data_IF_813972769561
#
_entry.id   IF_813972769561
#
_cell.length_a   1.000
_cell.length_b   1.000
_cell.length_c   1.000
_cell.angle_alpha   90.00
_cell.angle_beta   90.00
_cell.angle_gamma   90.00
#
_symmetry.space_group_name_H-M   'P 1'
#
loop_
_entity.id
_entity.type
_entity.pdbx_description
1 polymer ?
#
# COMPACT_ATOMS: atom_id res chain seq x y z
N UNK A 1 30.11 -65.62 -8.82
CA UNK A 1 28.79 -65.78 -7.91
C UNK A 1 28.78 -64.60 -8.19
N UNK A 2 27.74 -64.42 -9.65
CA UNK A 2 27.77 -63.24 -10.29
C UNK A 2 26.16 -62.54 -10.84
N UNK A 3 25.72 -61.84 -9.77
CA UNK A 3 24.33 -61.35 -10.32
C UNK A 3 24.20 -60.16 -10.74
N UNK A 4 23.98 -59.79 -12.03
CA UNK A 4 23.50 -58.72 -12.84
C UNK A 4 21.86 -57.94 -13.09
N UNK A 5 21.50 -56.82 -12.01
CA UNK A 5 20.49 -56.53 -12.25
C UNK A 5 19.92 -56.12 -13.67
N UNK A 6 18.36 -56.75 -14.02
CA UNK A 6 17.78 -56.44 -15.08
C UNK A 6 17.41 -55.02 -15.37
N UNK A 7 17.43 -54.55 -16.85
CA UNK A 7 16.90 -52.98 -16.97
C UNK A 7 15.49 -53.01 -17.42
N UNK A 8 14.51 -52.95 -17.04
CA UNK A 8 13.20 -52.68 -16.92
C UNK A 8 12.67 -52.00 -17.68
N UNK A 9 11.86 -52.14 -19.38
CA UNK A 9 11.55 -51.26 -20.58
C UNK A 9 10.30 -50.89 -20.27
N UNK A 10 9.87 -49.69 -20.01
CA UNK A 10 8.14 -49.10 -19.81
C UNK A 10 7.92 -48.23 -21.08
N UNK A 11 7.91 -49.05 -22.13
CA UNK A 11 6.57 -48.64 -23.01
C UNK A 11 5.86 -47.13 -22.65
N UNK A 12 6.22 -46.61 -23.90
CA UNK A 12 5.05 -45.48 -24.85
C UNK A 12 3.84 -45.68 -24.29
N UNK A 13 3.22 -44.21 -23.86
CA UNK A 13 1.91 -44.34 -24.10
C UNK A 13 1.58 -43.06 -25.22
N UNK A 14 0.66 -43.08 -26.34
CA UNK A 14 0.12 -42.18 -27.38
C UNK A 14 -0.89 -42.01 -26.34
N UNK A 15 -0.99 -40.30 -26.50
CA UNK A 15 -2.04 -39.12 -26.59
C UNK A 15 -2.59 -38.37 -27.24
N UNK A 16 -3.85 -38.27 -27.17
CA UNK A 16 -4.47 -37.83 -28.24
C UNK A 16 -4.12 -36.22 -28.84
N UNK A 17 -3.38 -35.65 -29.80
CA UNK A 17 -4.19 -34.37 -30.83
C UNK A 17 -5.08 -33.57 -30.62
N UNK A 18 -4.92 -32.88 -29.54
CA UNK A 18 -6.39 -31.41 -29.40
C UNK A 18 -6.03 -30.62 -30.49
N UNK A 19 -7.36 -29.86 -30.72
CA UNK A 19 -7.07 -29.36 -32.21
C UNK A 19 -6.64 -27.67 -31.11
N UNK A 20 -6.09 -26.76 -32.25
CA UNK A 20 -5.67 -25.89 -32.52
C UNK A 20 -6.53 -24.81 -32.93
N UNK A 21 -8.08 -24.47 -31.50
CA UNK A 21 -8.82 -22.92 -32.10
C UNK A 21 -7.54 -21.88 -32.49
N UNK A 22 -8.14 -21.22 -33.67
CA UNK A 22 -7.86 -19.65 -33.14
C UNK A 22 -8.11 -18.75 -32.66
N UNK A 23 -7.76 -18.11 -32.01
CA UNK A 23 -8.39 -16.52 -31.84
C UNK A 23 -7.92 -15.27 -32.07
N UNK A 24 -8.13 -14.47 -32.93
CA UNK A 24 -7.51 -13.51 -33.49
C UNK A 24 -8.31 -12.07 -32.22
N UNK A 25 -7.69 -11.97 -31.57
CA UNK A 25 -8.23 -10.33 -30.76
C UNK A 25 -7.36 -9.50 -30.61
N UNK A 26 -6.73 -8.40 -31.21
CA UNK A 26 -6.16 -6.78 -30.93
C UNK A 26 -6.71 -6.09 -30.07
N UNK A 27 -6.51 -6.09 -28.88
CA UNK A 27 -6.91 -4.98 -28.11
C UNK A 27 -5.48 -3.90 -27.78
N UNK A 28 -6.05 -3.04 -27.99
CA UNK A 28 -4.61 -2.20 -28.09
C UNK A 28 -4.52 -1.46 -26.79
N UNK A 29 -3.61 -0.80 -26.32
CA UNK A 29 -3.25 -0.61 -25.18
C UNK A 29 -3.43 0.64 -24.90
N UNK A 30 -4.05 1.31 -24.14
CA UNK A 30 -4.93 2.96 -24.53
C UNK A 30 -3.70 3.54 -23.91
N UNK A 31 -3.12 5.07 -24.60
CA UNK A 31 -2.01 5.46 -24.42
C UNK A 31 -2.38 6.48 -23.31
N UNK A 32 -2.48 6.59 -22.00
CA UNK A 32 -2.92 7.13 -20.92
C UNK A 32 -2.02 8.57 -20.63
N UNK A 33 -2.47 9.86 -21.48
CA UNK A 33 -1.80 10.93 -20.99
C UNK A 33 -2.13 11.27 -20.20
N UNK A 34 -0.98 12.18 -19.37
CA UNK A 34 -1.71 12.37 -18.00
C UNK A 34 -1.60 13.54 -17.62
N UNK A 35 -3.01 14.00 -18.31
CA UNK A 35 -3.32 15.24 -17.95
C UNK A 35 -3.69 16.55 -16.70
N UNK A 36 -2.74 17.22 -17.06
CA UNK A 36 -3.31 18.55 -15.88
C UNK A 36 -4.38 18.90 -15.78
N UNK A 37 -5.06 18.73 -14.22
CA UNK A 37 -6.21 19.84 -13.85
C UNK A 37 -6.65 21.39 -14.47
N UNK A 38 -7.47 21.31 -15.17
CA UNK A 38 -7.72 22.84 -15.67
C UNK A 38 -8.71 23.74 -14.35
N UNK A 39 -8.25 24.42 -14.03
CA UNK A 39 -9.06 25.53 -12.96
C UNK A 39 -10.96 25.72 -13.53
N UNK A 40 -11.88 25.18 -13.42
CA UNK A 40 -13.06 24.86 -13.94
C UNK A 40 -14.02 25.82 -13.18
N UNK A 41 -14.53 27.37 -13.30
CA UNK A 41 -15.04 27.85 -13.19
C UNK A 41 -16.43 27.25 -12.40
N UNK A 42 -17.32 27.89 -10.96
CA UNK A 42 -17.92 27.50 -10.70
C UNK A 42 -19.52 28.10 -11.06
N UNK A 43 -20.24 26.80 -11.22
CA UNK A 43 -21.76 27.22 -11.44
C UNK A 43 -22.14 28.01 -9.79
N UNK A 44 -23.11 29.16 -10.60
CA UNK A 44 -24.31 29.73 -10.03
C UNK A 44 -25.11 29.18 -9.63
N UNK A 45 -25.60 28.47 -8.51
CA UNK A 45 -26.66 27.49 -8.00
C UNK A 45 -28.02 28.66 -7.75
N UNK A 46 -29.25 28.59 -8.58
CA UNK A 46 -30.57 29.21 -8.27
C UNK A 46 -31.15 29.01 -6.93
N UNK A 47 -31.63 30.36 -6.36
CA UNK A 47 -31.99 30.45 -5.18
C UNK A 47 -33.35 30.38 -4.87
N UNK A 48 -34.45 29.52 -4.85
CA UNK A 48 -35.87 29.30 -4.85
C UNK A 48 -36.38 30.34 -3.92
N UNK A 49 -38.31 31.50 -4.53
CA UNK A 49 -38.30 32.45 -3.58
C UNK A 49 -38.95 31.92 -1.95
N UNK A 50 -39.19 33.07 -0.90
CA UNK A 50 -39.92 33.15 0.15
C UNK A 50 -41.01 33.04 -0.03
N UNK A 51 -41.91 31.81 0.09
CA UNK A 51 -43.14 32.16 0.10
C UNK A 51 -44.16 32.57 1.79
N UNK A 52 -43.85 34.08 1.66
CA UNK A 52 -45.33 34.01 3.18
C UNK A 52 -46.48 34.04 3.03
N UNK A 53 -47.32 33.33 3.66
CA UNK A 53 -48.64 33.18 4.09
C UNK A 53 -49.21 34.03 5.34
N UNK A 54 -49.53 34.95 4.85
CA UNK A 54 -50.26 35.74 5.96
C UNK A 54 -51.93 35.14 7.35
N UNK A 55 -51.65 34.91 8.33
CA UNK A 55 -52.84 36.09 9.12
C UNK A 55 -54.04 35.63 8.53
N UNK A 56 -54.88 34.93 9.72
CA UNK A 56 -56.30 34.68 9.94
C UNK A 56 -56.55 34.98 10.93
N UNK A 57 -57.12 36.21 11.68
CA UNK A 57 -58.19 36.55 12.86
C UNK A 57 -59.68 36.26 12.86
N UNK A 58 -60.41 35.86 13.97
CA UNK A 58 -60.36 36.25 15.24
C UNK A 58 -60.71 35.26 16.27
N UNK A 59 -61.63 35.37 17.08
CA UNK A 59 -62.19 34.40 18.10
C UNK A 59 -63.42 33.94 18.39
N UNK A 60 -64.36 33.77 19.53
CA UNK A 60 -63.76 33.18 20.93
C UNK A 60 -65.29 31.78 21.52
N UNK A 61 -64.72 31.21 22.57
CA UNK A 61 -65.65 30.81 23.32
C UNK A 61 -65.08 31.17 24.75
N UNK A 62 -66.55 31.14 25.47
CA UNK A 62 -65.84 31.62 26.85
C UNK A 62 -66.58 30.35 27.65
N UNK A 63 -65.94 29.84 28.76
CA UNK A 63 -66.20 29.34 29.78
C UNK A 63 -65.81 29.51 31.27
N UNK A 64 -66.89 30.28 32.36
CA UNK A 64 -66.57 30.83 33.37
C UNK A 64 -66.90 29.36 34.60
N UNK A 65 -65.63 29.19 34.99
CA UNK A 65 -65.59 28.67 36.10
C UNK A 65 -65.04 29.18 37.67
N UNK A 66 -66.08 29.14 38.35
CA UNK A 66 -65.77 30.35 39.69
C UNK A 66 -64.64 28.56 40.73
N UNK A 67 -63.22 29.12 40.87
CA UNK A 67 -62.78 29.50 42.15
C UNK A 67 -62.97 28.65 43.31
N UNK A 68 -62.05 28.11 44.00
CA UNK A 68 -62.13 27.99 45.39
C UNK A 68 -60.84 27.47 46.07
N UNK A 69 -60.07 28.41 47.16
CA UNK A 69 -59.28 27.77 48.45
C UNK A 69 -58.30 27.29 48.02
N UNK A 70 -57.18 29.00 48.36
CA UNK A 70 -55.94 28.01 48.69
C UNK A 70 -55.12 27.23 49.45
N UNK A 71 -54.14 26.38 49.53
CA UNK A 71 -53.29 25.83 50.77
C UNK A 71 -52.10 26.34 50.36
N UNK A 72 -50.98 26.36 50.99
CA UNK A 72 -50.03 27.08 51.78
C UNK A 72 -48.61 27.00 50.72
N UNK A 73 -48.09 28.04 50.10
CA UNK A 73 -47.16 28.36 49.52
C UNK A 73 -46.02 27.60 49.51
N UNK A 74 -45.89 26.35 49.53
CA UNK A 74 -44.67 25.60 49.95
C UNK A 74 -43.58 25.99 48.74
N UNK A 75 -41.98 26.05 49.20
CA UNK A 75 -40.96 26.53 49.00
C UNK A 75 -40.54 26.61 48.09
N UNK A 76 -40.59 27.47 47.15
CA UNK A 76 -39.71 27.17 45.12
C UNK A 76 -38.91 26.31 45.23
N UNK A 77 -39.29 24.94 44.78
CA UNK A 77 -38.52 24.27 44.31
C UNK A 77 -37.54 24.70 43.62
N UNK A 78 -35.76 24.94 43.96
CA UNK A 78 -35.31 25.06 42.87
C UNK A 78 -34.81 24.01 42.42
N UNK A 79 -36.16 24.07 41.13
CA UNK A 79 -35.80 22.76 39.94
C UNK A 79 -34.22 23.27 39.18
N UNK A 80 -33.17 22.25 39.57
CA UNK A 80 -31.90 22.23 39.03
C UNK A 80 -32.01 23.24 37.41
N UNK A 81 -31.61 24.30 37.11
CA UNK A 81 -31.31 24.59 35.86
C UNK A 81 -30.32 23.56 34.92
N UNK A 82 -31.56 22.70 34.21
CA UNK A 82 -30.75 21.77 33.79
C UNK A 82 -29.53 22.20 32.61
N UNK A 83 -28.04 21.51 33.32
CA UNK A 83 -27.27 22.11 32.69
C UNK A 83 -27.06 22.09 31.05
N UNK A 84 -27.64 22.45 30.49
CA UNK A 84 -27.79 22.95 29.03
C UNK A 84 -26.37 22.45 28.55
N UNK A 85 -25.90 21.43 27.73
CA UNK A 85 -24.23 20.89 27.57
C UNK A 85 -24.07 22.27 26.71
N UNK A 86 -23.32 23.11 26.83
CA UNK A 86 -23.15 23.93 25.76
C UNK A 86 -22.55 23.39 24.60
N UNK A 87 -23.05 24.35 23.41
CA UNK A 87 -22.65 23.64 22.22
C UNK A 87 -21.43 23.18 21.95
N UNK A 88 -20.27 24.22 22.44
CA UNK A 88 -18.85 24.03 22.21
C UNK A 88 -17.94 22.84 22.72
N UNK A 89 -19.14 21.98 23.98
CA UNK A 89 -18.83 20.84 24.74
C UNK A 89 -19.27 19.66 23.78
N UNK A 90 -20.24 19.93 23.08
CA UNK A 90 -20.90 18.92 21.96
C UNK A 90 -20.00 19.01 20.82
N UNK A 91 -19.76 20.19 20.68
CA UNK A 91 -18.74 19.76 19.27
C UNK A 91 -16.80 19.41 19.56
N UNK A 92 -16.85 19.63 20.80
CA UNK A 92 -15.54 19.32 21.39
C UNK A 92 -15.18 17.67 21.50
N UNK A 93 -16.56 17.10 21.75
CA UNK A 93 -16.71 15.90 21.92
C UNK A 93 -16.80 15.00 21.10
N UNK A 94 -17.21 15.86 19.36
CA UNK A 94 -17.57 14.89 18.36
C UNK A 94 -16.12 14.98 17.67
N UNK A 95 -15.67 16.15 17.84
CA UNK A 95 -13.66 16.27 17.34
C UNK A 95 -13.13 15.86 17.72
N UNK A 96 -12.89 14.68 19.32
CA UNK A 96 -12.33 14.38 20.09
C UNK A 96 -13.00 12.76 19.24
N UNK A 97 -13.55 12.28 19.66
CA UNK A 97 -13.90 10.68 18.84
C UNK A 97 -13.80 10.53 17.18
N UNK A 98 -13.70 12.01 16.74
CA UNK A 98 -13.33 11.82 15.08
C UNK A 98 -12.07 11.70 14.97
N UNK A 99 -11.39 11.97 15.54
CA UNK A 99 -9.83 12.30 15.62
C UNK A 99 -8.87 11.12 16.00
N UNK A 100 -9.82 10.77 17.51
CA UNK A 100 -9.16 9.46 17.87
C UNK A 100 -9.98 7.74 16.41
N UNK A 101 -10.64 8.36 16.30
CA UNK A 101 -11.47 7.70 14.84
C UNK A 101 -10.44 7.37 13.81
N UNK A 102 -9.94 8.54 13.21
CA UNK A 102 -9.18 8.44 11.84
C UNK A 102 -7.58 8.18 12.70
N UNK A 103 -7.23 8.90 13.80
CA UNK A 103 -5.72 8.40 14.15
C UNK A 103 -5.42 6.40 14.33
N UNK A 104 -7.07 5.40 14.65
CA UNK A 104 -6.67 4.19 14.97
C UNK A 104 -6.99 3.60 13.75
N UNK A 105 -7.40 4.27 12.65
CA UNK A 105 -7.96 3.95 11.31
C UNK A 105 -6.55 4.17 10.63
N UNK A 106 -5.49 5.36 10.66
CA UNK A 106 -3.98 5.37 10.38
C UNK A 106 -2.78 3.98 11.08
N UNK A 107 -3.28 4.27 12.39
CA UNK A 107 -2.25 3.09 12.85
C UNK A 107 -2.78 1.37 12.59
N UNK A 108 -4.11 1.44 12.09
CA UNK A 108 -4.74 0.21 11.85
C UNK A 108 -3.75 -0.40 10.48
N UNK A 109 -3.97 0.48 9.51
CA UNK A 109 -3.44 0.42 8.12
C UNK A 109 -2.24 0.77 8.34
N UNK A 110 -0.99 1.61 9.44
CA UNK A 110 0.55 1.54 9.77
C UNK A 110 0.80 -0.13 10.23
N UNK A 111 0.01 -0.44 10.81
CA UNK A 111 0.34 -1.67 11.32
C UNK A 111 0.59 -3.03 10.82
N UNK A 112 -0.63 -2.70 9.81
CA UNK A 112 -0.74 -4.23 9.29
C UNK A 112 0.05 -3.76 7.90
N UNK A 113 0.44 -3.13 7.22
CA UNK A 113 1.79 -2.76 6.18
C UNK A 113 2.69 -3.52 7.03
N UNK A 114 3.12 -2.90 8.34
CA UNK A 114 4.74 -3.45 9.54
C UNK A 114 4.54 -4.79 9.32
N UNK A 115 3.37 -5.67 9.48
CA UNK A 115 3.02 -6.88 10.15
C UNK A 115 3.66 -7.76 8.60
N UNK A 116 2.89 -7.45 7.34
CA UNK A 116 3.07 -7.98 6.16
C UNK A 116 4.36 -7.84 5.54
N UNK A 117 5.43 -6.55 5.92
CA UNK A 117 6.52 -6.58 5.46
C UNK A 117 7.43 -7.75 5.79
N UNK A 118 7.16 -7.77 7.70
CA UNK A 118 7.63 -8.37 7.84
C UNK A 118 7.62 -10.10 8.12
N UNK A 119 6.75 -10.35 7.71
CA UNK A 119 6.37 -11.76 7.50
C UNK A 119 6.03 -12.71 5.91
N UNK A 120 5.48 -11.39 5.13
CA UNK A 120 5.41 -12.10 3.62
C UNK A 120 6.03 -11.33 2.80
N UNK A 121 7.53 -10.41 4.02
CA UNK A 121 8.35 -9.55 2.96
C UNK A 121 7.27 -8.66 1.69
N UNK A 122 6.47 -8.16 2.20
CA UNK A 122 5.48 -7.82 1.11
C UNK A 122 6.06 -6.04 0.72
N UNK A 123 5.83 -5.96 -0.67
CA UNK A 123 5.97 -4.42 -0.70
C UNK A 123 4.87 -3.36 -0.51
N UNK A 124 4.91 -2.80 0.52
CA UNK A 124 4.07 -2.20 1.01
C UNK A 124 4.20 -0.21 0.39
N UNK A 125 5.01 -0.43 -0.49
CA UNK A 125 5.39 0.92 -1.45
C UNK A 125 5.06 2.56 -0.70
N UNK A 126 4.79 3.25 -1.61
CA UNK A 126 3.99 4.54 -0.64
C UNK A 126 3.45 5.36 0.19
N UNK A 127 2.55 4.23 0.64
CA UNK A 127 1.33 4.18 1.53
C UNK A 127 2.30 4.42 3.25
N UNK A 128 3.23 3.41 3.55
CA UNK A 128 3.98 3.48 4.49
C UNK A 128 4.36 5.08 5.36
N UNK A 129 5.02 5.65 4.64
CA UNK A 129 5.17 6.95 4.51
C UNK A 129 4.01 8.25 5.20
N UNK A 130 2.91 7.67 3.83
CA UNK A 130 1.73 8.87 4.04
C UNK A 130 0.85 8.20 5.72
N UNK A 131 1.08 6.43 6.21
CA UNK A 131 0.47 6.38 7.13
C UNK A 131 1.38 6.59 8.57
N UNK A 132 2.77 7.33 8.22
CA UNK A 132 3.38 7.89 9.57
C UNK A 132 3.33 8.93 9.08
N UNK A 133 2.64 9.89 8.27
CA UNK A 133 2.91 11.59 8.22
C UNK A 133 1.53 11.33 8.89
N UNK A 134 0.33 11.16 8.78
CA UNK A 134 -1.04 10.96 8.71
C UNK A 134 -1.19 10.98 10.96
N UNK A 135 -0.68 9.96 10.93
CA UNK A 135 -0.15 9.91 12.70
C UNK A 135 0.71 10.84 13.40
N UNK A 136 1.66 11.13 12.88
CA UNK A 136 2.25 12.79 13.28
C UNK A 136 1.23 13.59 13.34
N UNK A 137 0.40 14.16 12.35
CA UNK A 137 -0.32 14.81 12.88
C UNK A 137 -1.90 14.49 13.30
N UNK A 138 -2.30 13.67 13.24
CA UNK A 138 -3.53 13.09 14.07
C UNK A 138 -3.02 13.26 15.49
N UNK A 139 -1.90 12.59 16.11
CA UNK A 139 -1.77 12.21 16.93
C UNK A 139 -1.84 13.57 18.47
N UNK A 140 -1.09 14.69 18.01
CA UNK A 140 -0.99 16.08 18.62
C UNK A 140 -2.69 16.85 18.60
N UNK A 141 -2.77 16.52 17.58
CA UNK A 141 -4.38 17.20 17.33
C UNK A 141 -5.53 16.13 18.32
N UNK A 142 -5.50 15.22 17.96
CA UNK A 142 -6.33 13.93 19.25
C UNK A 142 -6.53 13.88 20.48
N UNK A 143 -4.72 14.26 21.38
CA UNK A 143 -4.20 14.00 22.31
C UNK A 143 -4.90 15.48 23.11
N UNK A 144 -4.88 16.64 22.24
CA UNK A 144 -5.22 17.80 22.44
C UNK A 144 -6.71 17.92 22.98
N UNK A 145 -7.21 17.59 21.89
CA UNK A 145 -9.06 17.91 22.11
C UNK A 145 -9.79 16.78 23.19
N UNK A 146 -8.97 15.76 23.71
CA UNK A 146 -9.01 14.47 24.24
C UNK A 146 -8.54 15.21 25.99
N UNK A 147 -7.67 16.31 25.98
CA UNK A 147 -7.41 16.84 27.04
C UNK A 147 -7.89 18.06 27.61
N UNK A 148 -8.66 18.59 26.37
CA UNK A 148 -9.94 19.55 26.59
C UNK A 148 -11.42 18.95 27.19
N UNK A 149 -11.35 17.93 26.17
CA UNK A 149 -12.65 17.12 26.37
C UNK A 149 -12.67 16.58 28.01
N UNK A 150 -12.19 16.12 28.15
CA UNK A 150 -11.72 14.81 29.56
C UNK A 150 -11.79 15.95 30.64
N UNK A 151 -11.66 17.07 30.57
CA UNK A 151 -11.46 18.10 31.63
C UNK A 151 -13.27 18.34 32.04
N UNK A 152 -13.82 18.40 31.02
CA UNK A 152 -15.30 19.03 31.03
C UNK A 152 -16.42 17.80 30.30
N UNK A 153 -15.77 16.37 30.70
CA UNK A 153 -16.80 15.51 30.05
C UNK A 153 -17.74 15.05 31.49
N UNK A 154 -19.09 15.53 31.08
CA UNK A 154 -19.91 15.29 31.71
C UNK A 154 -20.04 13.33 32.34
N UNK A 155 -20.70 13.07 33.97
CA UNK A 155 -20.63 11.84 34.32
C UNK A 155 -21.70 11.28 33.61
N UNK A 156 -23.12 11.99 33.69
CA UNK A 156 -24.10 11.56 32.67
C UNK A 156 -24.13 12.98 31.69
N UNK A 157 -24.02 11.87 30.28
CA UNK A 157 -24.25 12.47 29.08
C UNK A 157 -25.67 12.58 28.89
N UNK A 158 -26.24 13.81 28.33
CA UNK A 158 -27.53 14.04 27.83
C UNK A 158 -28.11 14.13 26.37
N UNK A 159 -29.22 14.67 26.54
CA UNK A 159 -29.30 15.19 24.83
C UNK A 159 -27.99 14.61 23.86
N UNK A 160 -27.70 15.72 23.21
CA UNK A 160 -26.58 15.91 21.87
C UNK A 160 -25.49 15.02 22.44
N UNK A 161 -24.99 15.39 23.42
CA UNK A 161 -23.55 14.51 24.11
C UNK A 161 -23.88 12.83 23.67
N UNK A 162 -24.95 12.55 24.26
CA UNK A 162 -25.31 10.97 23.92
C UNK A 162 -25.83 10.45 22.64
N UNK A 163 -26.47 11.44 21.49
CA UNK A 163 -26.08 10.99 20.38
C UNK A 163 -25.08 10.80 19.73
N UNK A 164 -24.01 12.21 19.95
CA UNK A 164 -22.42 12.19 19.35
C UNK A 164 -21.39 10.74 19.76
N UNK A 165 -22.29 10.81 21.01
CA UNK A 165 -20.92 9.49 21.64
C UNK A 165 -22.13 7.86 21.13
N UNK A 166 -23.25 8.00 20.85
CA UNK A 166 -23.84 6.59 20.47
C UNK A 166 -23.24 6.66 19.19
N UNK A 167 -23.10 7.61 17.83
CA UNK A 167 -23.02 6.86 16.63
C UNK A 167 -21.54 6.99 16.80
N UNK A 168 -20.33 7.17 17.37
CA UNK A 168 -18.93 6.83 17.16
C UNK A 168 -19.15 5.34 17.77
N UNK A 169 -19.40 5.57 18.61
CA UNK A 169 -19.65 3.40 19.47
C UNK A 169 -19.78 2.88 18.35
N UNK A 170 -20.88 3.20 17.90
CA UNK A 170 -21.70 1.94 16.42
C UNK A 170 -20.46 2.12 15.73
N UNK A 171 -20.03 3.32 15.41
CA UNK A 171 -19.01 2.96 14.34
C UNK A 171 -17.77 2.43 14.31
N UNK A 172 -16.99 2.48 15.72
CA UNK A 172 -16.09 2.13 16.43
C UNK A 172 -16.15 0.35 16.70
N UNK A 173 -17.51 0.25 17.35
CA UNK A 173 -17.93 -1.18 16.95
C UNK A 173 -17.88 -1.99 16.34
N UNK A 174 -18.59 -1.76 14.88
CA UNK A 174 -19.06 -2.15 13.90
C UNK A 174 -17.09 -2.43 13.03
N UNK A 175 -15.89 -1.43 13.14
CA UNK A 175 -14.74 -1.57 12.80
C UNK A 175 -14.39 -2.98 13.64
N UNK A 176 -14.55 -2.83 14.94
CA UNK A 176 -13.49 -3.53 15.78
C UNK A 176 -14.11 -5.13 15.72
N UNK A 177 -15.87 -5.36 15.32
CA UNK A 177 -16.72 -6.49 15.25
C UNK A 177 -15.94 -7.34 13.39
N UNK A 178 -15.99 -6.36 12.41
CA UNK A 178 -15.73 -6.96 11.33
C UNK A 178 -14.25 -7.21 11.26
N UNK A 179 -13.05 -6.68 12.32
CA UNK A 179 -11.70 -7.11 12.62
C UNK A 179 -11.69 -8.85 13.16
N UNK A 180 -12.81 -8.70 14.26
CA UNK A 180 -12.93 -10.14 14.74
C UNK A 180 -13.92 -11.46 13.58
N UNK A 181 -14.38 -10.88 12.75
CA UNK A 181 -14.95 -11.86 11.67
C UNK A 181 -13.88 -12.29 10.61
N UNK A 182 -12.87 -11.04 10.46
CA UNK A 182 -11.60 -11.16 9.88
C UNK A 182 -10.58 -12.56 10.06
N UNK A 183 -9.91 -11.81 11.41
CA UNK A 183 -9.69 -13.05 12.51
C UNK A 183 -10.32 -14.60 12.31
N UNK A 184 -11.30 -14.98 12.84
CA UNK A 184 -12.08 -16.01 12.53
C UNK A 184 -11.92 -16.69 11.25
N UNK A 185 -12.10 -16.06 10.03
CA UNK A 185 -12.11 -16.60 8.88
C UNK A 185 -10.65 -16.99 8.75
N UNK A 186 -9.41 -16.12 9.05
CA UNK A 186 -8.37 -16.38 8.83
C UNK A 186 -7.82 -18.17 9.80
N UNK A 187 -8.73 -17.79 10.88
CA UNK A 187 -8.04 -19.46 11.85
C UNK A 187 -8.87 -20.07 11.21
N UNK A 188 -10.16 -20.99 10.20
CA UNK A 188 -10.89 -21.46 9.97
C UNK A 188 -9.91 -21.90 8.70
N UNK A 189 -9.71 -20.54 7.85
CA UNK A 189 -8.98 -21.18 6.64
C UNK A 189 -7.61 -21.99 6.95
N UNK A 190 -6.81 -21.59 7.80
CA UNK A 190 -6.03 -22.35 8.29
C UNK A 190 -5.98 -23.19 9.00
N UNK A 191 -7.21 -23.62 9.44
CA UNK A 191 -7.47 -25.42 10.11
C UNK A 191 -7.71 -25.85 9.17
N UNK A 192 -8.76 -25.63 7.82
CA UNK A 192 -8.80 -26.15 6.55
C UNK A 192 -8.05 -26.56 5.36
N UNK A 193 -6.56 -25.65 5.57
CA UNK A 193 -5.45 -25.94 4.93
C UNK A 193 -5.66 -25.26 3.42
N UNK A 194 -6.67 -24.51 3.33
CA UNK A 194 -7.01 -24.68 1.75
C UNK A 194 -6.39 -23.93 0.95
N UNK A 195 -5.36 -22.86 1.28
CA UNK A 195 -4.60 -21.93 1.01
C UNK A 195 -2.89 -22.27 0.92
N UNK A 196 -2.36 -22.03 0.00
CA UNK A 196 -0.77 -22.54 0.21
C UNK A 196 -0.39 -21.18 0.55
N UNK A 197 -0.68 -20.07 0.74
CA UNK A 197 -0.26 -18.78 1.31
C UNK A 197 -0.96 -18.61 2.72
N UNK A 198 0.00 -19.09 3.59
CA UNK A 198 -0.62 -19.95 5.15
C UNK A 198 0.03 -18.40 5.87
N UNK A 199 1.03 -17.53 5.23
CA UNK A 199 1.73 -16.70 5.56
C UNK A 199 0.74 -15.07 5.35
N UNK A 200 0.28 -15.07 4.19
CA UNK A 200 -0.81 -14.16 3.96
C UNK A 200 -1.81 -14.67 4.96
N UNK A 201 -2.56 -15.46 5.54
CA UNK A 201 -3.46 -16.27 6.86
C UNK A 201 -3.22 -15.65 7.70
N UNK A 202 -1.77 -15.43 8.15
CA UNK A 202 -0.87 -15.54 9.90
C UNK A 202 -1.20 -13.91 9.90
N UNK A 203 -0.50 -13.54 8.66
CA UNK A 203 -0.98 -11.60 8.56
C UNK A 203 -1.76 -11.28 8.76
N UNK A 204 -2.60 -11.63 7.65
CA UNK A 204 -4.36 -11.22 8.06
C UNK A 204 -4.97 -11.72 9.54
N UNK A 205 -4.44 -12.90 9.96
CA UNK A 205 -5.00 -13.03 11.65
C UNK A 205 -4.02 -11.91 12.74
N UNK A 206 -3.42 -11.75 12.57
CA UNK A 206 -2.42 -10.60 13.52
C UNK A 206 -3.02 -9.23 13.14
N UNK A 207 -2.99 -8.93 11.89
CA UNK A 207 -3.53 -7.58 11.80
C UNK A 207 -4.84 -7.70 12.79
N UNK A 208 -5.69 -8.45 11.85
CA UNK A 208 -7.31 -8.18 12.50
C UNK A 208 -7.40 -8.55 14.15
N UNK A 209 -6.77 -8.81 15.00
CA UNK A 209 -6.60 -8.78 16.20
C UNK A 209 -6.08 -7.84 16.88
N UNK A 210 -5.00 -7.41 16.07
CA UNK A 210 -4.87 -6.08 16.86
C UNK A 210 -5.73 -4.79 16.54
N UNK A 211 -5.86 -4.91 15.27
CA UNK A 211 -7.09 -3.99 14.97
C UNK A 211 -8.35 -4.09 15.84
N UNK A 212 -8.55 -4.92 15.77
CA UNK A 212 -9.92 -5.21 17.09
C UNK A 212 -9.26 -4.54 18.33
N UNK A 213 -8.24 -5.06 18.84
CA UNK A 213 -7.94 -4.37 20.30
C UNK A 213 -8.02 -2.79 20.08
N UNK A 214 -7.70 -2.23 19.06
CA UNK A 214 -7.46 -0.30 18.48
C UNK A 214 -9.36 -0.30 18.94
N UNK A 215 -9.75 -0.97 18.06
CA UNK A 215 -11.08 -0.19 18.12
C UNK A 215 -12.11 -0.67 19.73
N UNK A 216 -11.83 -1.44 20.20
CA UNK A 216 -11.94 -1.83 21.29
C UNK A 216 -11.72 -0.45 22.05
N UNK A 217 -10.71 -0.23 22.50
CA UNK A 217 -9.78 0.71 22.84
C UNK A 217 -10.53 2.00 23.40
N UNK A 218 -10.80 2.48 21.55
CA UNK A 218 -11.47 3.98 21.45
C UNK A 218 -12.98 3.69 22.08
N UNK A 219 -13.75 2.59 21.56
CA UNK A 219 -14.96 2.31 22.15
C UNK A 219 -15.06 2.36 24.07
N UNK A 220 -14.47 1.75 24.35
CA UNK A 220 -14.74 2.04 25.67
C UNK A 220 -14.07 3.18 26.33
N UNK A 221 -12.88 3.98 25.58
CA UNK A 221 -12.72 5.64 25.64
C UNK A 221 -14.09 6.02 25.46
N UNK A 222 -14.94 5.93 24.18
CA UNK A 222 -16.12 6.56 23.85
C UNK A 222 -17.39 6.33 24.94
N UNK A 223 -17.51 5.11 25.50
CA UNK A 223 -18.40 5.04 26.89
C UNK A 223 -18.02 5.56 27.58
N UNK A 224 -17.09 6.18 27.86
CA UNK A 224 -16.53 5.71 29.63
C UNK A 224 -16.91 5.31 30.53
N UNK A 225 -16.72 4.08 30.65
CA UNK A 225 -17.47 3.58 32.06
C UNK A 225 -17.29 4.77 33.67
N UNK A 226 -18.25 4.70 34.43
CA UNK A 226 -18.20 5.57 35.47
C UNK A 226 -17.60 4.89 36.67
N UNK A 227 -16.98 3.36 36.41
CA UNK A 227 -16.68 2.76 36.77
C UNK A 227 -14.88 3.15 36.88
N UNK A 228 -14.72 3.56 36.03
CA UNK A 228 -12.82 3.58 35.93
C UNK A 228 -12.56 4.84 36.17
N UNK A 229 -12.22 5.75 37.25
CA UNK A 229 -11.79 7.21 37.19
C UNK A 229 -11.06 7.33 36.76
N UNK A 230 -9.92 7.65 35.62
CA UNK A 230 -8.55 8.19 35.20
C UNK A 230 -8.51 7.05 33.90
N UNK A 231 -9.49 6.64 33.46
CA UNK A 231 -9.72 5.88 32.18
C UNK A 231 -9.24 6.48 31.16
N UNK A 232 -9.26 7.92 30.85
CA UNK A 232 -8.88 8.98 29.72
C UNK A 232 -7.30 9.31 30.15
N UNK A 233 -6.73 9.57 31.24
CA UNK A 233 -5.36 9.46 31.60
C UNK A 233 -4.84 8.47 30.83
N UNK A 234 -4.85 7.22 31.23
CA UNK A 234 -4.66 6.11 31.02
C UNK A 234 -4.69 5.65 29.59
N UNK A 235 -5.78 5.96 29.16
CA UNK A 235 -5.97 5.72 27.40
C UNK A 235 -5.24 6.77 26.39
N UNK A 236 -4.93 7.84 26.85
CA UNK A 236 -4.03 9.21 26.32
C UNK A 236 -2.71 8.59 25.80
N UNK A 237 -2.36 8.09 27.52
CA UNK A 237 -0.64 7.58 27.51
C UNK A 237 -0.41 6.64 26.61
N UNK A 238 -1.57 5.63 26.77
CA UNK A 238 -0.74 4.36 26.38
C UNK A 238 -1.41 4.46 24.65
N UNK A 239 -2.45 4.73 24.22
CA UNK A 239 -2.27 5.15 22.84
C UNK A 239 -1.12 6.43 22.44
N UNK A 240 -0.74 6.95 23.00
CA UNK A 240 0.74 7.72 22.29
C UNK A 240 1.50 7.13 22.64
N UNK A 241 2.07 6.18 23.69
CA UNK A 241 2.96 5.18 23.92
C UNK A 241 3.13 4.15 22.27
N UNK A 242 1.86 3.49 22.14
CA UNK A 242 1.67 2.62 20.91
C UNK A 242 1.78 3.63 19.94
N UNK A 243 1.22 4.44 19.25
CA UNK A 243 1.10 5.03 18.48
C UNK A 243 2.72 5.48 17.93
N UNK A 244 3.77 5.74 19.37
CA UNK A 244 4.79 6.31 19.10
C UNK A 244 6.01 4.47 18.68
N UNK A 245 5.66 4.04 19.28
CA UNK A 245 6.24 2.82 19.06
C UNK A 245 5.79 2.24 17.77
N UNK A 246 4.69 2.34 17.10
CA UNK A 246 4.17 1.91 15.76
C UNK A 246 5.01 2.55 14.89
N UNK A 247 5.10 3.43 14.74
CA UNK A 247 5.80 4.51 13.94
C UNK A 247 7.46 4.72 13.79
N UNK A 248 7.70 4.05 14.94
CA UNK A 248 9.53 3.53 15.16
C UNK A 248 9.49 2.57 14.25
N UNK A 249 8.74 1.28 14.06
CA UNK A 249 8.75 -0.01 14.00
C UNK A 249 8.42 0.36 12.35
N UNK A 250 7.80 0.91 11.95
CA UNK A 250 7.11 1.93 10.38
C UNK A 250 8.42 2.37 10.15
N UNK A 251 9.41 3.18 10.27
CA UNK A 251 10.74 3.85 10.06
C UNK A 251 11.97 2.67 10.21
N UNK A 252 11.87 1.62 10.72
CA UNK A 252 12.98 0.88 10.76
C UNK A 252 12.74 -0.47 10.08
N UNK A 253 11.97 -1.25 9.70
CA UNK A 253 10.89 -1.97 8.75
C UNK A 253 11.24 -1.72 7.38
N UNK A 254 9.48 -1.24 6.99
CA UNK A 254 9.20 -1.09 5.48
C UNK A 254 10.10 -0.04 5.10
N UNK A 255 10.17 1.61 6.23
CA UNK A 255 10.64 2.54 5.44
C UNK A 255 12.11 2.63 5.12
N UNK A 256 12.85 1.63 6.22
CA UNK A 256 14.34 1.25 5.81
C UNK A 256 14.66 0.19 4.26
N UNK A 257 13.43 -0.68 4.30
CA UNK A 257 13.61 -1.38 3.63
C UNK A 257 13.70 -1.26 1.94
N UNK A 258 12.10 0.33 2.21
CA UNK A 258 11.94 0.76 0.87
C UNK A 258 13.27 1.46 0.34
N UNK A 259 14.03 2.44 1.43
CA UNK A 259 15.08 3.32 1.15
C UNK A 259 16.48 2.03 0.54
N UNK A 260 16.29 0.83 1.17
CA UNK A 260 17.08 -0.05 0.80
C UNK A 260 17.39 -0.26 -0.97
N UNK A 261 16.40 -0.45 -1.27
CA UNK A 261 15.37 -1.08 -2.89
C UNK A 261 15.60 -0.26 -3.48
N UNK A 262 15.48 0.97 -3.17
CA UNK A 262 15.70 1.89 -4.37
C UNK A 262 16.77 1.94 -5.19
N UNK A 263 17.61 1.38 -4.75
CA UNK A 263 18.79 1.31 -6.06
C UNK A 263 18.44 0.04 -6.58
N UNK A 264 17.99 -1.19 -6.47
CA UNK A 264 17.81 -2.10 -7.01
C UNK A 264 16.70 -1.91 -7.97
N UNK A 265 15.42 -1.48 -7.67
CA UNK A 265 14.01 -0.66 -8.56
C UNK A 265 14.55 -0.10 -9.46
N UNK A 266 15.88 0.37 -9.38
CA UNK A 266 16.50 1.78 -10.16
C UNK A 266 17.02 0.68 -11.49
N UNK A 267 18.25 0.10 -11.14
CA UNK A 267 18.81 -1.26 -12.02
C UNK A 267 17.75 -1.97 -12.35
N UNK A 268 16.37 -2.66 -11.50
CA UNK A 268 15.54 -3.65 -12.62
C UNK A 268 15.08 -2.42 -13.87
N UNK A 269 14.59 -1.22 -13.55
CA UNK A 269 14.27 -0.92 -14.98
C UNK A 269 15.39 -0.28 -15.72
N UNK A 270 15.89 0.08 -15.49
CA UNK A 270 16.99 0.74 -16.63
C UNK A 270 18.21 -0.05 -17.05
N UNK A 271 18.69 -1.09 -16.70
CA UNK A 271 19.10 -1.81 -17.23
C UNK A 271 19.04 -2.10 -18.61
N UNK A 272 18.29 -2.91 -19.45
CA UNK A 272 17.93 -2.52 -20.47
C UNK A 272 18.04 -1.58 -21.17
N UNK A 273 17.55 -0.42 -20.75
CA UNK A 273 18.02 1.27 -21.56
C UNK A 273 19.45 1.44 -21.59
N UNK A 274 20.09 1.20 -20.77
CA UNK A 274 21.61 1.43 -20.53
C UNK A 274 21.88 0.65 -21.63
N UNK A 275 21.98 -0.58 -21.84
CA UNK A 275 22.10 -1.69 -22.99
C UNK A 275 21.98 -1.18 -24.27
N UNK A 276 20.72 -0.91 -24.53
CA UNK A 276 20.56 -0.11 -25.33
C UNK A 276 21.27 1.12 -25.85
N UNK A 277 21.30 1.85 -25.10
CA UNK A 277 22.42 3.13 -25.02
C UNK A 277 23.35 2.75 -25.91
N UNK A 278 24.05 1.83 -24.74
CA UNK A 278 25.71 1.42 -25.22
C UNK A 278 26.09 0.35 -26.76
N UNK A 279 24.43 -0.36 -27.27
CA UNK A 279 24.25 -0.95 -28.25
C UNK A 279 24.15 0.50 -29.71
N UNK A 280 23.56 1.28 -29.08
CA UNK A 280 23.13 2.37 -30.47
C UNK A 280 24.05 3.17 -30.44
N UNK A 281 25.68 3.14 -28.88
CA UNK A 281 26.74 3.79 -29.04
C UNK A 281 27.66 3.13 -30.16
N UNK A 282 27.66 2.14 -29.96
CA UNK A 282 28.77 1.18 -30.63
C UNK A 282 27.98 0.43 -32.20
N UNK A 283 26.89 0.97 -32.78
CA UNK A 283 26.30 1.15 -34.16
C UNK A 283 26.74 2.03 -34.76
N UNK A 284 27.04 3.48 -33.53
CA UNK A 284 26.99 4.45 -34.33
C UNK A 284 28.64 4.95 -34.22
N UNK A 285 29.49 4.40 -33.94
CA UNK A 285 31.29 4.71 -33.60
C UNK A 285 32.01 3.58 -33.94
N UNK A 286 31.39 2.06 -34.47
CA UNK A 286 31.89 0.85 -34.71
C UNK A 286 33.08 1.00 -33.59
N UNK A 287 32.86 0.99 -32.54
CA UNK A 287 33.75 0.92 -31.05
C UNK A 287 32.80 0.73 -29.51
N UNK A 288 32.81 0.26 -28.87
CA UNK A 288 32.53 0.17 -27.74
C UNK A 288 32.78 1.30 -26.82
N UNK A 289 31.90 2.15 -25.95
CA UNK A 289 32.43 3.23 -25.43
C UNK A 289 33.69 2.72 -24.72
N UNK A 290 34.56 3.64 -23.97
CA UNK A 290 35.74 3.31 -23.13
C UNK A 290 34.94 3.38 -21.57
N UNK A 291 33.88 4.16 -21.93
CA UNK A 291 33.34 4.73 -20.26
C UNK A 291 31.78 4.81 -20.60
N UNK A 292 30.87 4.41 -18.88
CA UNK A 292 29.21 5.23 -19.56
C UNK A 292 28.90 6.15 -19.45
N UNK A 293 30.22 7.15 -19.13
CA UNK A 293 30.01 8.36 -18.99
C UNK A 293 30.33 9.19 -20.93
N UNK A 294 31.06 7.97 -21.67
CA UNK A 294 31.09 8.29 -22.94
C UNK A 294 29.63 8.25 -23.98
N UNK A 295 28.50 7.78 -23.53
CA UNK A 295 26.82 7.79 -23.52
C UNK A 295 26.77 9.03 -23.47
N UNK A 296 26.15 10.00 -24.80
CA UNK A 296 25.74 11.34 -25.14
C UNK A 296 24.31 10.83 -25.30
N UNK A 297 23.64 12.03 -24.13
CA UNK A 297 22.32 12.23 -23.51
C UNK A 297 21.31 10.82 -22.86
N UNK A 298 21.89 9.73 -22.54
CA UNK A 298 21.23 8.74 -22.06
C UNK A 298 19.83 9.56 -21.64
N UNK A 299 19.34 8.65 -21.09
CA UNK A 299 17.92 8.78 -20.40
C UNK A 299 18.40 8.97 -18.86
N UNK A 300 17.23 10.09 -18.30
CA UNK A 300 17.22 10.29 -17.02
C UNK A 300 17.70 9.27 -15.70
N UNK A 301 16.89 8.01 -16.27
CA UNK A 301 17.04 6.84 -15.43
C UNK A 301 18.17 6.08 -15.54
N UNK A 302 18.74 6.19 -16.53
CA UNK A 302 19.91 5.38 -17.24
C UNK A 302 21.55 6.52 -16.68
N UNK A 303 21.40 7.98 -16.52
CA UNK A 303 21.85 8.70 -15.89
C UNK A 303 21.79 8.79 -14.33
N UNK A 304 21.11 8.60 -13.84
CA UNK A 304 20.88 7.91 -12.40
C UNK A 304 21.39 6.86 -12.46
N UNK A 305 21.69 5.74 -12.79
CA UNK A 305 22.40 4.82 -12.90
C UNK A 305 23.97 4.99 -13.11
N UNK A 306 24.50 5.71 -13.94
CA UNK A 306 25.71 6.14 -14.10
C UNK A 306 26.33 6.98 -12.86
N UNK A 307 25.52 8.56 -13.06
CA UNK A 307 26.22 9.65 -11.28
C UNK A 307 26.57 8.65 -10.36
N UNK A 308 25.39 7.34 -10.01
CA UNK A 308 25.74 6.60 -8.73
C UNK A 308 26.51 5.83 -8.51
N UNK A 309 27.10 5.00 -9.52
CA UNK A 309 27.90 4.22 -9.75
C UNK A 309 27.43 2.82 -9.64
N UNK A 310 25.93 2.38 -10.13
CA UNK A 310 25.32 1.16 -9.76
C UNK A 310 25.52 0.35 -10.68
N UNK A 311 26.18 0.53 -11.96
CA UNK A 311 26.59 -0.44 -12.65
C UNK A 311 28.34 -0.31 -13.01
N UNK A 312 28.99 -1.43 -13.01
CA UNK A 312 30.34 -1.47 -13.35
C UNK A 312 30.17 -2.31 -14.87
N UNK A 313 30.86 -1.69 -15.52
CA UNK A 313 30.97 -2.12 -17.24
C UNK A 313 32.40 -1.95 -17.59
N UNK A 314 32.31 -3.17 -18.06
CA UNK A 314 33.79 -4.23 -18.68
C UNK A 314 33.54 -4.48 -20.41
N UNK A 315 33.75 -3.59 -21.00
CA UNK A 315 34.12 -3.52 -22.31
C UNK A 315 35.28 -4.36 -22.70
N UNK A 316 34.84 -5.65 -23.57
CA UNK A 316 36.01 -6.57 -24.63
C UNK A 316 36.91 -5.31 -25.52
N UNK A 317 37.83 -5.24 -26.18
CA UNK A 317 38.28 -4.90 -26.37
C UNK A 317 38.50 -5.57 -28.06
N UNK A 318 38.50 -6.82 -28.18
CA UNK A 318 38.56 -7.92 -29.39
C UNK A 318 37.18 -7.93 -29.53
N UNK A 319 37.45 -7.34 -30.94
CA UNK A 319 36.46 -7.86 -31.94
C UNK A 319 36.11 -8.57 -32.69
N UNK A 320 35.19 -9.84 -31.82
CA UNK A 320 34.85 -11.60 -32.59
C UNK A 320 34.14 -11.21 -33.51
N UNK A 321 34.33 -12.94 -34.16
CA UNK A 321 33.53 -13.38 -35.76
C UNK A 321 32.85 -14.14 -35.43
N UNK A 322 31.43 -14.09 -35.48
CA UNK A 322 30.55 -15.77 -35.54
C UNK A 322 30.40 -15.97 -37.09
N UNK A 323 31.19 -17.07 -37.66
CA UNK A 323 31.41 -17.46 -38.70
C UNK A 323 29.32 -18.57 -38.77
N UNK A 324 28.42 -17.63 -39.50
CA UNK A 324 27.45 -18.73 -38.84
C UNK A 324 27.19 -19.26 -40.75
N UNK A 325 27.87 -20.43 -40.68
CA UNK A 325 27.38 -21.20 -42.09
C UNK A 325 25.51 -21.82 -41.63
N UNK A 326 24.81 -20.88 -42.05
CA UNK A 326 23.42 -21.18 -41.94
C UNK A 326 23.04 -22.25 -43.44
N UNK A 327 23.24 -23.52 -43.21
CA UNK A 327 22.33 -24.17 -44.19
C UNK A 327 21.09 -24.24 -44.79
N UNK A 328 20.51 -23.26 -45.54
CA UNK A 328 18.90 -23.39 -45.86
C UNK A 328 18.87 -23.72 -46.23
N UNK A 329 17.38 -25.43 -45.66
CA UNK A 329 16.91 -25.93 -46.59
C UNK A 329 16.38 -25.86 -47.94
N UNK A 330 17.15 -26.75 -48.94
CA UNK A 330 17.05 -26.98 -50.30
C UNK A 330 17.86 -25.56 -51.22
N UNK A 331 18.94 -25.79 -52.00
CA UNK A 331 19.30 -25.05 -52.73
C UNK A 331 20.73 -24.46 -53.10
N UNK A 332 21.49 -25.16 -52.65
CA UNK A 332 22.91 -24.88 -52.43
C UNK A 332 23.70 -23.14 -52.36
N UNK A 333 23.01 -21.80 -52.13
CA UNK A 333 24.00 -20.90 -51.61
C UNK A 333 24.45 -20.75 -50.04
N UNK A 334 25.55 -21.06 -50.01
CA UNK A 334 25.99 -20.73 -48.74
C UNK A 334 26.44 -19.17 -48.86
N UNK A 335 25.47 -18.44 -48.08
CA UNK A 335 26.21 -17.35 -47.91
C UNK A 335 26.74 -16.66 -46.10
N UNK A 336 28.21 -16.75 -46.23
CA UNK A 336 29.17 -16.92 -45.51
C UNK A 336 29.31 -14.77 -44.85
N UNK A 337 28.27 -15.16 -43.50
CA UNK A 337 28.35 -13.35 -43.30
C UNK A 337 28.79 -13.61 -41.82
N UNK A 338 30.34 -13.39 -42.55
CA UNK A 338 30.89 -12.83 -40.93
C UNK A 338 30.39 -11.35 -40.72
N UNK A 339 30.00 -11.56 -39.38
CA UNK A 339 29.30 -10.51 -38.54
C UNK A 339 30.63 -9.82 -37.17
N UNK A 340 31.09 -9.01 -37.25
CA UNK A 340 31.58 -8.49 -36.64
C UNK A 340 30.95 -8.08 -35.18
N UNK A 341 31.53 -8.34 -34.15
CA UNK A 341 30.59 -8.12 -32.67
C UNK A 341 31.28 -7.66 -31.74
N UNK A 342 31.08 -6.34 -30.98
CA UNK A 342 31.61 -6.58 -29.67
C UNK A 342 30.57 -6.61 -28.30
N UNK A 343 31.71 -7.57 -27.49
CA UNK A 343 31.19 -8.28 -26.35
C UNK A 343 31.92 -7.39 -24.50
N UNK A 344 30.71 -7.58 -23.80
CA UNK A 344 30.70 -6.34 -22.74
C UNK A 344 29.81 -6.94 -21.61
N UNK A 345 30.38 -6.61 -20.49
CA UNK A 345 29.28 -7.04 -18.85
C UNK A 345 29.27 -5.75 -18.39
N UNK A 346 27.67 -5.96 -17.77
CA UNK A 346 27.27 -5.05 -17.20
C UNK A 346 27.46 -5.26 -15.89
N UNK A 347 28.31 -5.55 -14.63
CA UNK A 347 28.12 -6.55 -13.16
C UNK A 347 27.18 -4.93 -12.52
N UNK A 348 26.24 -5.49 -11.68
CA UNK A 348 25.16 -5.06 -10.48
C UNK A 348 25.33 -5.64 -9.52
N UNK A 349 25.13 -4.95 -7.98
CA UNK A 349 24.74 -5.28 -6.82
C UNK A 349 23.69 -5.39 -6.36
N UNK A 350 22.84 -6.14 -6.21
CA UNK A 350 21.05 -6.32 -5.53
C UNK A 350 21.17 -6.75 -4.60
N UNK A 351 20.46 -6.00 -3.35
CA UNK A 351 20.56 -6.29 -1.83
C UNK A 351 19.50 -7.21 -1.28
N UNK A 352 18.29 -7.78 -2.37
CA UNK A 352 17.31 -8.52 -2.23
C UNK A 352 17.38 -9.39 -3.65
N UNK A 353 16.44 -10.27 -3.40
CA UNK A 353 16.76 -11.62 -4.48
C UNK A 353 15.45 -11.10 -5.22
N UNK A 354 14.75 -10.87 -6.45
CA UNK A 354 13.56 -10.38 -7.35
C UNK A 354 12.67 -11.75 -6.92
N UNK A 355 11.22 -11.14 -6.51
CA UNK A 355 10.26 -12.53 -6.18
C UNK A 355 10.19 -13.32 -7.35
N UNK A 356 10.36 -13.15 -8.77
CA UNK A 356 10.42 -13.61 -10.20
C UNK A 356 11.79 -14.08 -10.32
N UNK A 357 12.76 -14.89 -9.39
CA UNK A 357 13.91 -14.96 -9.70
C UNK A 357 13.55 -17.07 -9.39
N UNK A 358 13.42 -17.55 -10.44
CA UNK A 358 13.41 -19.14 -10.28
C UNK A 358 14.75 -19.15 -10.28
N UNK A 359 15.36 -20.03 -9.75
CA UNK A 359 16.98 -21.01 -9.76
C UNK A 359 17.27 -21.62 -10.76
N UNK A 360 16.00 -21.64 -11.73
CA UNK A 360 16.40 -22.82 -12.94
C UNK A 360 17.33 -21.58 -13.60
N UNK A 361 18.79 -22.37 -13.89
CA UNK A 361 19.32 -21.64 -13.88
C UNK A 361 20.48 -21.38 -15.27
N UNK A 362 20.40 -20.73 -15.50
CA UNK A 362 21.00 -19.98 -16.70
C UNK A 362 22.18 -20.19 -17.00
N UNK A 363 22.57 -21.47 -16.91
CA UNK A 363 24.22 -21.80 -17.37
C UNK A 363 24.71 -21.64 -18.36
N UNK A 364 24.20 -20.57 -19.24
CA UNK A 364 24.55 -20.16 -20.46
C UNK A 364 25.49 -19.34 -20.08
N UNK A 365 27.38 -20.10 -20.67
CA UNK A 365 28.17 -19.11 -20.93
C UNK A 365 28.04 -18.23 -22.19
N UNK A 366 26.57 -18.11 -22.68
CA UNK A 366 26.20 -17.36 -23.82
C UNK A 366 25.97 -16.07 -23.93
N UNK A 367 26.50 -15.05 -24.79
CA UNK A 367 25.62 -13.77 -24.71
C UNK A 367 24.73 -13.86 -25.04
N UNK A 368 23.87 -12.77 -24.12
CA UNK A 368 22.40 -12.54 -24.27
C UNK A 368 22.17 -11.55 -25.16
N UNK A 369 21.23 -11.31 -25.83
CA UNK A 369 20.44 -10.27 -26.83
C UNK A 369 19.86 -9.21 -25.68
N UNK A 370 19.11 -9.87 -24.95
CA UNK A 370 18.19 -8.78 -23.81
C UNK A 370 18.90 -9.05 -22.18
N UNK A 371 18.32 -7.89 -21.31
CA UNK A 371 18.59 -8.10 -19.93
C UNK A 371 17.33 -8.69 -19.34
N UNK A 372 17.68 -9.49 -18.62
CA UNK A 372 16.41 -9.91 -17.60
C UNK A 372 16.48 -8.95 -16.54
N UNK A 373 16.46 -7.62 -16.38
CA UNK A 373 16.59 -6.95 -15.00
C UNK A 373 15.68 -7.00 -13.97
N UNK A 374 14.65 -7.76 -14.37
CA UNK A 374 13.20 -8.20 -13.17
C UNK A 374 13.83 -9.64 -12.47
N UNK A 375 14.37 -10.34 -13.15
CA UNK A 375 14.60 -11.75 -12.58
C UNK A 375 16.20 -11.85 -12.06
N UNK A 376 16.51 -11.76 -11.23
CA UNK A 376 17.61 -11.41 -10.62
C UNK A 376 17.86 -12.20 -8.95
N UNK A 377 19.39 -13.19 -8.48
CA UNK A 377 19.26 -13.17 -7.53
C UNK A 377 20.06 -12.19 -6.70
N UNK A 378 20.02 -12.33 -5.51
CA UNK A 378 20.50 -11.35 -4.37
C UNK A 378 22.22 -11.51 -4.71
N UNK A 379 22.46 -10.45 -4.66
CA UNK A 379 24.60 -10.43 -4.59
C UNK A 379 24.68 -9.21 -5.92
N UNK A 380 26.52 -10.11 -6.17
CA UNK A 380 26.86 -9.26 -6.79
C UNK A 380 26.19 -10.23 -8.50
N UNK A 381 25.99 -9.49 -9.59
CA UNK A 381 25.68 -10.81 -10.86
C UNK A 381 25.89 -9.63 -11.53
N UNK A 382 26.52 -10.23 -13.31
CA UNK A 382 27.29 -9.84 -14.41
C UNK A 382 26.35 -10.13 -15.35
N UNK A 383 25.64 -9.47 -16.15
CA UNK A 383 25.03 -9.77 -17.41
C UNK A 383 26.31 -9.97 -18.76
N UNK A 384 26.47 -10.75 -19.42
CA UNK A 384 27.02 -10.72 -20.85
C UNK A 384 26.25 -10.73 -21.96
N UNK A 385 27.05 -9.55 -22.96
CA UNK A 385 26.06 -8.85 -24.03
C UNK A 385 27.14 -8.86 -24.72
N UNK A 386 26.51 -9.08 -26.20
CA UNK A 386 27.23 -8.94 -27.39
C UNK A 386 26.08 -8.32 -28.34
N UNK A 387 27.61 -7.31 -28.54
CA UNK A 387 26.26 -6.12 -29.58
C UNK A 387 27.26 -6.08 -31.18
N UNK A 388 26.28 -5.91 -32.83
CA UNK A 388 26.98 -6.01 -33.41
C UNK A 388 27.73 -4.87 -34.06
N UNK A 389 29.05 -4.49 -34.89
CA UNK A 389 29.06 -3.46 -35.57
C UNK A 389 28.45 -3.25 -37.25
N UNK A 390 27.97 -2.38 -37.57
CA UNK A 390 27.67 -2.01 -39.03
C UNK A 390 27.87 -1.47 -40.19
#
# INVERSE_FOLDING_TARGET
MDNKPEATNNKKEDQDSLVHQNTPDQQNPTNNQFSTPQSGTTPVVPQPPSSQVAVNTIPPNNTTVLQDSTPPQVSSTNKPEGSHSGAGLVVLQWLTYAFWGWAVLALSSLTAAIIANYINKADVGTFTPFAIAALVVLLPVAFVCDYFYSKKEPVKKTGGATAVMLIHAVIFALFGVGALIAAVVSIFMLILGTDDDSRGLITTLLCALIVSAYYAAVLVRTLNPSRFPGLSKIFRLGMAITIGIIIVLGIIGPVARERSLRNDRLLEKNLDFLSSAIDSYATKNDKLPNSLSDLSNPEEGVKKLIDKKLVEYKPETSKSSNTYDRDTFGGGYKYNSSREYFTYELCVTFKEESPNYSSYSTNNSEFSSYIAGYSHPKGYHCYKKKTYAY
#
